data_IF_517331745229
#
_entry.id   IF_517331745229
#
_cell.length_a   1.000
_cell.length_b   1.000
_cell.length_c   1.000
_cell.angle_alpha   90.00
_cell.angle_beta   90.00
_cell.angle_gamma   90.00
#
_symmetry.space_group_name_H-M   'P 1'
#
loop_
_entity.id
_entity.type
_entity.pdbx_description
1 polymer ?
#
# COMPACT_ATOMS: atom_id res chain seq x y z
N UNK A 1 -12.70 -40.52 -0.56
CA UNK A 1 -13.18 -39.74 -2.07
C UNK A 1 -11.53 -39.46 -2.41
N UNK A 2 -11.05 -40.49 -3.40
CA UNK A 2 -9.88 -40.06 -4.24
C UNK A 2 -9.67 -39.01 -5.11
N UNK A 3 -10.59 -38.46 -5.27
CA UNK A 3 -10.27 -37.33 -5.94
C UNK A 3 -10.59 -35.37 -5.43
N UNK A 4 -10.75 -35.95 -4.07
CA UNK A 4 -11.08 -34.71 -3.86
C UNK A 4 -9.54 -33.68 -3.42
N UNK A 5 -9.35 -32.58 -3.90
CA UNK A 5 -8.54 -31.77 -3.60
C UNK A 5 -8.48 -30.69 -2.30
N UNK A 6 -7.51 -30.79 -1.87
CA UNK A 6 -7.10 -30.23 -0.33
C UNK A 6 -6.01 -28.64 -0.65
N UNK A 7 -6.96 -27.83 -0.30
CA UNK A 7 -6.26 -26.39 -0.03
C UNK A 7 -6.33 -25.76 1.66
N UNK A 8 -4.85 -26.30 1.77
CA UNK A 8 -4.42 -26.64 3.39
C UNK A 8 -4.22 -24.66 3.78
N UNK A 9 -4.77 -23.95 4.20
CA UNK A 9 -4.99 -22.42 4.75
C UNK A 9 -5.91 -22.12 5.48
N UNK A 10 -6.30 -21.16 5.14
CA UNK A 10 -8.14 -20.77 5.97
C UNK A 10 -7.21 -20.01 6.83
N UNK A 11 -6.01 -19.61 7.24
CA UNK A 11 -5.29 -19.53 8.78
C UNK A 11 -4.67 -18.13 8.37
N UNK A 12 -3.47 -18.39 9.74
CA UNK A 12 -2.52 -17.16 9.86
C UNK A 12 -1.23 -18.32 9.52
N UNK A 13 -0.28 -17.05 8.61
CA UNK A 13 1.08 -17.72 8.16
C UNK A 13 1.67 -18.62 9.35
N UNK A 14 1.73 -18.08 10.73
CA UNK A 14 2.53 -19.33 11.74
C UNK A 14 2.23 -20.76 11.56
N UNK A 15 0.40 -20.68 11.28
CA UNK A 15 -0.23 -22.13 11.40
C UNK A 15 0.31 -22.82 10.10
N UNK A 16 0.48 -22.54 8.83
CA UNK A 16 1.00 -22.77 7.77
C UNK A 16 2.09 -23.16 7.68
N UNK A 17 3.47 -22.20 8.32
CA UNK A 17 4.61 -22.66 8.18
C UNK A 17 5.13 -23.56 9.60
N UNK A 18 4.40 -23.83 10.54
CA UNK A 18 4.76 -25.11 11.34
C UNK A 18 4.04 -25.92 10.84
N UNK A 19 3.25 -26.41 9.81
CA UNK A 19 3.10 -27.74 9.49
C UNK A 19 3.77 -27.96 8.27
N UNK A 20 4.55 -26.91 7.27
CA UNK A 20 5.12 -27.02 6.58
C UNK A 20 6.83 -27.69 7.63
N UNK A 21 7.12 -26.96 8.69
CA UNK A 21 7.99 -27.19 9.69
C UNK A 21 8.11 -28.68 10.27
N UNK A 22 7.02 -28.93 10.60
CA UNK A 22 6.97 -30.60 11.22
C UNK A 22 6.80 -31.67 9.97
N UNK A 23 7.05 -31.34 8.81
CA UNK A 23 6.65 -32.25 7.61
C UNK A 23 5.57 -32.98 7.27
N UNK A 24 4.61 -32.46 7.66
CA UNK A 24 3.17 -32.47 7.32
C UNK A 24 3.33 -33.23 5.98
N UNK A 25 2.32 -34.57 5.50
CA UNK A 25 2.28 -35.13 4.16
C UNK A 25 2.42 -34.02 3.12
N UNK A 26 2.70 -34.19 2.02
CA UNK A 26 2.74 -33.26 0.84
C UNK A 26 2.08 -34.01 0.30
N UNK A 27 2.00 -34.77 -0.15
CA UNK A 27 0.72 -35.55 -1.12
C UNK A 27 -0.54 -35.41 -0.41
N UNK A 28 -1.15 -34.58 0.50
CA UNK A 28 -2.39 -34.41 1.26
C UNK A 28 -2.39 -33.15 0.98
N UNK A 29 -1.26 -32.14 0.06
CA UNK A 29 -1.49 -30.68 0.06
C UNK A 29 -1.89 -30.63 -1.37
N UNK A 30 -2.81 -30.47 -1.71
CA UNK A 30 -2.99 -30.03 -3.19
C UNK A 30 -2.57 -28.36 -3.89
N UNK A 31 -2.65 -27.81 -2.84
CA UNK A 31 -1.98 -26.04 -2.68
C UNK A 31 -1.77 -25.62 -1.01
N UNK A 32 -1.40 -24.10 -0.87
CA UNK A 32 -1.16 -23.33 0.42
C UNK A 32 -2.66 -22.33 -0.05
N UNK A 33 -3.62 -22.51 1.06
CA UNK A 33 -4.55 -21.43 0.36
C UNK A 33 -4.05 -20.30 1.51
N UNK A 34 -4.31 -18.49 0.86
CA UNK A 34 -3.83 -17.66 1.60
C UNK A 34 -5.12 -17.22 2.37
N UNK A 35 -5.44 -16.18 3.32
CA UNK A 35 -6.48 -15.78 4.25
C UNK A 35 -6.00 -14.60 4.63
N UNK A 36 -6.19 -13.69 3.84
CA UNK A 36 -6.05 -12.33 4.08
C UNK A 36 -6.50 -11.59 3.86
N UNK A 37 -7.10 -10.36 5.18
CA UNK A 37 -8.08 -9.43 5.18
C UNK A 37 -7.88 -8.59 4.53
N UNK A 38 -7.14 -8.23 3.43
CA UNK A 38 -6.45 -7.05 2.84
C UNK A 38 -7.15 -5.78 3.38
N UNK A 39 -7.73 -5.69 3.88
CA UNK A 39 -8.68 -4.10 4.16
C UNK A 39 -8.72 -3.17 3.32
N UNK A 40 -7.91 -2.35 3.79
CA UNK A 40 -7.64 -1.12 2.81
C UNK A 40 -5.98 -1.64 2.45
N UNK A 41 -5.20 -2.26 2.89
CA UNK A 41 -3.66 -2.60 2.55
C UNK A 41 -3.65 -2.72 1.07
N UNK A 42 -3.11 -1.73 0.51
CA UNK A 42 -2.35 -2.07 -1.29
C UNK A 42 -2.00 -3.73 -1.37
N UNK A 43 -2.65 -4.51 -2.44
CA UNK A 43 -2.00 -6.05 -2.39
C UNK A 43 -0.03 -5.77 -3.01
N UNK A 44 0.42 -4.38 -3.19
CA UNK A 44 1.84 -4.60 -3.39
C UNK A 44 2.51 -3.41 -2.23
N UNK A 45 2.00 -3.07 -1.19
CA UNK A 45 2.45 -2.76 -0.08
C UNK A 45 3.64 -4.29 0.51
N UNK A 46 4.63 -3.91 1.48
CA UNK A 46 5.65 -4.90 1.56
C UNK A 46 4.82 -5.82 2.41
N UNK A 47 5.11 -6.72 2.30
CA UNK A 47 4.24 -8.34 2.76
C UNK A 47 4.46 -8.22 4.13
N UNK A 48 3.02 -8.56 5.04
CA UNK A 48 3.44 -8.22 6.49
C UNK A 48 3.63 -9.84 6.92
N UNK A 49 4.34 -9.46 7.82
CA UNK A 49 4.59 -11.30 8.82
C UNK A 49 3.31 -11.89 9.01
N UNK A 50 2.15 -11.42 9.04
CA UNK A 50 1.17 -12.50 9.41
C UNK A 50 1.08 -13.36 8.41
N UNK A 51 0.25 -12.47 7.49
CA UNK A 51 -0.74 -13.01 6.17
C UNK A 51 0.23 -12.63 4.74
N UNK A 52 0.58 -13.57 4.04
CA UNK A 52 1.08 -13.07 2.56
C UNK A 52 1.38 -14.60 1.61
N UNK A 53 0.76 -14.26 0.35
CA UNK A 53 1.30 -15.28 -0.63
C UNK A 53 2.77 -15.35 -0.71
N UNK A 54 3.21 -13.85 -0.62
CA UNK A 54 4.99 -14.03 -0.67
C UNK A 54 5.33 -15.18 0.39
N UNK A 55 5.15 -14.83 1.55
CA UNK A 55 5.63 -15.38 2.69
C UNK A 55 5.15 -16.93 2.54
N UNK A 56 4.07 -17.13 2.62
CA UNK A 56 4.05 -18.42 2.40
C UNK A 56 4.88 -19.39 1.12
N UNK A 57 4.97 -19.03 0.13
CA UNK A 57 5.72 -19.26 -1.11
C UNK A 57 7.01 -19.45 -0.46
N UNK A 58 7.54 -18.37 0.01
CA UNK A 58 9.17 -18.61 0.47
C UNK A 58 9.30 -19.83 1.45
N UNK A 59 8.04 -19.49 2.71
CA UNK A 59 8.00 -20.88 3.83
C UNK A 59 8.48 -22.42 2.96
N UNK A 60 6.99 -22.58 1.80
CA UNK A 60 7.06 -23.66 1.09
C UNK A 60 8.16 -24.23 0.45
N UNK A 61 8.48 -23.31 -0.41
CA UNK A 61 10.48 -23.29 -0.72
C UNK A 61 11.51 -23.86 0.43
N UNK A 62 11.08 -23.44 1.51
CA UNK A 62 12.24 -23.54 2.68
C UNK A 62 12.00 -25.26 3.13
N UNK A 63 11.03 -25.41 3.10
CA UNK A 63 10.60 -26.64 3.86
C UNK A 63 9.94 -27.93 2.51
N UNK A 64 10.62 -27.45 1.32
CA UNK A 64 10.72 -28.59 0.00
C UNK A 64 9.14 -29.05 0.02
N UNK A 65 7.93 -27.83 -0.19
CA UNK A 65 6.81 -28.37 -0.49
C UNK A 65 6.96 -27.52 -1.93
N UNK A 66 6.39 -28.22 -2.95
CA UNK A 66 6.37 -27.77 -4.79
C UNK A 66 4.94 -28.05 -4.76
N UNK A 67 3.96 -27.06 -4.30
CA UNK A 67 2.35 -26.88 -4.52
C UNK A 67 2.06 -25.67 -4.79
N UNK A 68 1.09 -25.55 -5.45
CA UNK A 68 0.80 -24.08 -6.05
C UNK A 68 0.48 -23.31 -4.54
N UNK A 69 0.59 -21.93 -4.76
CA UNK A 69 -0.06 -21.15 -4.03
C UNK A 69 -1.55 -20.56 -4.30
N UNK A 70 -2.52 -20.90 -3.77
CA UNK A 70 -3.83 -20.08 -3.75
C UNK A 70 -4.27 -19.56 -3.03
N UNK A 71 -5.77 -18.92 -2.95
CA UNK A 71 -6.13 -18.13 -2.31
C UNK A 71 -7.26 -19.06 -1.13
N UNK A 72 -7.74 -18.79 -0.27
CA UNK A 72 -8.43 -19.47 0.38
C UNK A 72 -10.42 -18.80 0.14
N UNK A 73 -11.39 -19.49 0.60
CA UNK A 73 -12.84 -19.00 0.69
C UNK A 73 -12.88 -17.85 1.17
N UNK A 74 -12.33 -17.35 2.14
CA UNK A 74 -11.91 -16.21 2.50
C UNK A 74 -10.92 -15.45 2.56
N UNK A 75 -10.61 -14.77 1.31
CA UNK A 75 -9.46 -14.06 0.45
C UNK A 75 -9.87 -12.65 0.33
N UNK A 76 -9.21 -11.52 1.00
CA UNK A 76 -9.36 -10.27 0.73
C UNK A 76 -11.24 -9.66 1.00
N UNK A 77 -11.48 -9.05 2.11
CA UNK A 77 -12.55 -8.42 2.68
C UNK A 77 -12.25 -6.43 2.67
N UNK A 78 -13.03 -5.97 1.34
CA UNK A 78 -12.71 -4.55 1.25
C UNK A 78 -14.46 -4.24 1.33
N UNK A 79 -14.10 -3.60 3.02
CA UNK A 79 -15.07 -2.91 3.26
C UNK A 79 -15.42 -1.85 2.70
N UNK A 80 -16.73 -1.47 2.52
CA UNK A 80 -17.34 0.07 1.92
C UNK A 80 -18.45 0.50 2.62
N UNK A 81 -18.72 0.12 3.80
CA UNK A 81 -19.31 0.66 4.86
C UNK A 81 -18.83 1.79 5.50
N UNK A 82 -19.79 3.09 6.10
CA UNK A 82 -19.44 3.97 6.09
C UNK A 82 -18.32 4.72 7.27
N UNK A 83 -17.35 5.29 6.86
CA UNK A 83 -15.46 5.11 7.31
C UNK A 83 -15.22 4.06 7.35
N UNK A 84 -15.04 3.17 6.36
CA UNK A 84 -13.80 2.35 5.47
C UNK A 84 -14.11 2.96 4.59
N UNK A 85 -13.29 2.09 2.93
CA UNK A 85 -12.85 2.83 1.71
C UNK A 85 -14.17 2.94 0.67
N UNK A 86 -13.96 3.94 -0.05
CA UNK A 86 -15.11 4.19 -1.10
C UNK A 86 -15.00 3.08 -1.62
N UNK A 87 -16.09 2.24 -2.90
CA UNK A 87 -16.58 1.56 -3.71
C UNK A 87 -15.78 1.68 -4.54
N UNK A 88 -14.93 2.83 -5.53
CA UNK A 88 -14.05 3.06 -6.33
C UNK A 88 -12.69 2.25 -5.87
N UNK A 89 -12.55 2.82 -4.65
CA UNK A 89 -11.25 2.37 -3.96
C UNK A 89 -11.20 0.76 -4.02
N UNK A 90 -12.94 -0.14 -3.18
CA UNK A 90 -12.97 -0.84 -3.34
C UNK A 90 -12.55 -1.62 -4.70
N UNK A 91 -12.90 -1.55 -5.90
CA UNK A 91 -12.87 -1.85 -7.41
C UNK A 91 -11.65 -1.71 -7.80
N UNK A 92 -10.77 -1.06 -7.33
CA UNK A 92 -9.12 -0.80 -7.54
C UNK A 92 -8.55 -1.70 -6.81
N UNK A 93 -8.41 -2.47 -5.65
CA UNK A 93 -7.98 -2.86 -4.79
C UNK A 93 -8.56 -4.56 -4.97
N UNK A 94 -9.46 -4.45 -5.22
CA UNK A 94 -10.09 -6.07 -5.86
C UNK A 94 -9.72 -6.83 -7.67
N UNK A 95 -9.22 -5.71 -8.27
CA UNK A 95 -8.69 -5.90 -9.40
C UNK A 95 -6.85 -6.25 -9.21
N UNK A 96 -6.62 -5.24 -8.16
CA UNK A 96 -5.24 -5.34 -8.08
C UNK A 96 -5.03 -6.61 -7.53
N UNK A 97 -5.86 -7.38 -6.22
CA UNK A 97 -5.70 -8.77 -5.66
C UNK A 97 -5.58 -9.49 -6.62
N UNK A 98 -6.97 -9.68 -7.48
CA UNK A 98 -6.60 -10.54 -8.28
C UNK A 98 -5.49 -10.59 -9.05
N UNK A 99 -4.94 -9.63 -9.74
CA UNK A 99 -3.64 -9.73 -10.91
C UNK A 99 -2.51 -9.74 -10.16
N UNK A 100 -2.27 -9.67 -8.84
CA UNK A 100 -1.20 -10.02 -8.10
C UNK A 100 -1.56 -11.73 -7.82
N UNK A 101 -2.59 -12.20 -7.36
CA UNK A 101 -3.03 -13.80 -7.44
C UNK A 101 -2.73 -14.38 -8.76
N UNK A 102 -3.10 -13.65 -9.97
CA UNK A 102 -2.62 -14.10 -11.51
C UNK A 102 -0.68 -14.13 -11.61
N UNK A 103 -0.41 -13.36 -11.11
CA UNK A 103 1.31 -13.18 -11.03
C UNK A 103 1.81 -14.40 -10.02
N UNK A 104 1.38 -14.49 -9.22
CA UNK A 104 1.53 -16.02 -8.81
C UNK A 104 0.81 -17.10 -9.02
N UNK A 105 0.71 -17.07 -10.24
CA UNK A 105 -0.05 -18.45 -11.20
C UNK A 105 -0.98 -19.28 -9.85
N UNK A 106 -1.90 -18.48 -9.33
CA UNK A 106 -3.15 -19.17 -8.44
C UNK A 106 -4.38 -19.74 -9.30
N UNK A 107 -4.09 -20.78 -8.48
CA UNK A 107 -5.29 -21.81 -9.83
C UNK A 107 -6.77 -21.46 -9.21
N UNK A 108 -6.84 -20.41 -8.13
CA UNK A 108 -8.23 -20.28 -7.65
C UNK A 108 -7.87 -18.80 -6.86
N UNK A 109 -8.62 -17.91 -7.24
CA UNK A 109 -8.77 -16.37 -6.77
C UNK A 109 -10.03 -16.15 -6.25
N UNK A 110 -10.49 -16.06 -5.21
CA UNK A 110 -11.65 -15.83 -4.57
C UNK A 110 -11.98 -14.45 -3.59
N UNK A 111 -11.67 -13.33 -4.33
CA UNK A 111 -12.02 -12.19 -3.68
C UNK A 111 -13.29 -11.81 -3.69
N UNK A 112 -13.28 -11.29 -2.48
CA UNK A 112 -14.38 -10.92 -1.78
C UNK A 112 -16.22 -11.69 -2.03
N UNK A 113 -17.08 -11.24 -1.41
CA UNK A 113 -18.43 -11.77 -2.40
C UNK A 113 -19.12 -11.50 -3.05
N UNK A 114 -20.09 -12.23 -3.20
CA UNK A 114 -20.66 -11.67 -4.53
C UNK A 114 -21.90 -10.59 -3.97
N UNK A 115 -22.10 -10.75 -2.88
CA UNK A 115 -23.02 -9.56 -2.31
C UNK A 115 -22.87 -9.54 -1.09
N UNK A 116 -22.73 -7.99 -0.39
CA UNK A 116 -22.90 -7.82 0.82
C UNK A 116 -23.92 -8.50 1.44
N UNK A 117 -23.24 -8.78 3.02
CA UNK A 117 -23.86 -9.58 3.81
C UNK A 117 -24.93 -8.87 4.65
N UNK A 118 -25.98 -9.40 5.01
CA UNK A 118 -27.36 -9.40 5.47
C UNK A 118 -27.69 -9.67 7.28
N UNK A 119 -26.66 -10.40 7.43
CA UNK A 119 -26.64 -11.56 9.08
C UNK A 119 -25.65 -10.70 9.78
N UNK A 120 -25.07 -11.87 10.93
CA UNK A 120 -24.31 -11.60 12.02
C UNK A 120 -22.69 -10.65 11.40
N UNK A 121 -22.50 -11.21 10.13
CA UNK A 121 -21.24 -10.69 9.63
C UNK A 121 -21.95 -9.33 9.02
N UNK A 122 -22.62 -8.64 9.30
CA UNK A 122 -22.92 -6.79 8.18
C UNK A 122 -22.61 -5.84 9.11
N UNK A 123 -22.09 -6.02 10.14
CA UNK A 123 -20.92 -4.80 11.22
C UNK A 123 -19.82 -5.56 11.43
N UNK A 124 -19.42 -6.69 10.49
CA UNK A 124 -18.12 -7.06 9.85
C UNK A 124 -17.03 -6.41 9.55
N UNK A 125 -15.80 -6.92 9.00
CA UNK A 125 -15.15 -6.14 8.38
C UNK A 125 -15.73 -7.15 6.37
N UNK A 126 -16.49 -7.89 6.54
CA UNK A 126 -16.47 -8.93 5.70
C UNK A 126 -18.77 -8.26 5.01
N UNK A 127 -18.68 -7.17 5.63
CA UNK A 127 -20.41 -7.09 6.02
C UNK A 127 -20.50 -5.86 4.62
N UNK A 128 -19.94 -5.47 4.10
CA UNK A 128 -20.07 -4.50 2.61
C UNK A 128 -18.51 -5.01 1.76
N UNK A 129 -18.36 -6.26 1.61
CA UNK A 129 -17.43 -6.58 1.02
C UNK A 129 -17.56 -6.99 -0.42
N UNK A 130 -19.46 -7.42 -0.86
CA UNK A 130 -19.52 -7.86 -1.89
C UNK A 130 -19.12 -7.25 -3.28
N UNK A 131 -19.66 -7.45 -4.50
CA UNK A 131 -19.38 -7.05 -5.57
C UNK A 131 -20.80 -6.51 -5.94
N UNK A 132 -21.59 -7.06 -5.26
CA UNK A 132 -22.99 -6.09 -5.52
C UNK A 132 -23.67 -5.67 -3.99
N UNK A 133 -24.27 -4.49 -4.00
CA UNK A 133 -24.83 -4.20 -2.51
C UNK A 133 -26.08 -5.50 -1.72
N UNK A 134 -26.55 -5.47 -0.67
CA UNK A 134 -27.52 -6.83 -0.48
C UNK A 134 -28.68 -6.34 -0.70
N UNK A 135 -28.73 -8.00 -0.46
CA UNK A 135 -30.12 -8.84 -0.80
C UNK A 135 -31.42 -7.58 -0.32
N UNK A 136 -32.46 -7.53 -1.08
CA UNK A 136 -33.30 -7.91 -1.68
C UNK A 136 -32.59 -7.49 -3.39
N UNK A 137 -31.87 -6.17 -3.26
CA UNK A 137 -31.63 -5.79 -4.96
C UNK A 137 -30.36 -6.15 -5.39
N UNK A 138 -29.62 -6.12 -4.88
CA UNK A 138 -28.16 -6.87 -5.12
C UNK A 138 -27.65 -6.22 -6.62
N UNK A 139 -27.96 -4.61 -6.45
CA UNK A 139 -27.48 -3.68 -7.46
C UNK A 139 -25.66 -3.79 -7.64
N UNK A 140 -25.37 -3.89 -8.35
CA UNK A 140 -24.10 -3.94 -8.82
C UNK A 140 -22.57 -2.84 -8.93
N UNK A 141 -21.81 -3.09 -7.83
CA UNK A 141 -21.12 -2.02 -6.91
C UNK A 141 -20.16 -1.70 -8.47
N UNK A 142 -19.39 -0.66 -8.56
CA UNK A 142 -18.00 -0.73 -9.44
C UNK A 142 -16.64 -1.99 -9.25
N UNK A 143 -16.77 -2.05 -7.99
CA UNK A 143 -15.90 -3.38 -8.33
C UNK A 143 -16.56 -4.55 -9.25
N UNK A 144 -17.99 -4.79 -9.21
CA UNK A 144 -18.40 -5.92 -9.78
C UNK A 144 -17.86 -5.50 -11.34
N UNK A 145 -18.43 -4.65 -12.33
CA UNK A 145 -17.68 -4.33 -13.50
C UNK A 145 -16.08 -4.19 -13.73
N UNK A 146 -15.25 -3.94 -12.59
CA UNK A 146 -13.88 -3.63 -12.83
C UNK A 146 -13.84 -5.15 -12.88
N UNK A 147 -14.14 -6.23 -12.10
CA UNK A 147 -13.78 -7.64 -12.12
C UNK A 147 -14.41 -8.08 -13.27
N UNK A 148 -15.55 -7.79 -13.72
CA UNK A 148 -15.93 -8.39 -15.14
C UNK A 148 -15.11 -7.97 -16.17
N UNK A 149 -14.74 -6.51 -16.19
CA UNK A 149 -13.66 -6.43 -17.31
C UNK A 149 -12.37 -7.04 -17.40
N UNK A 150 -11.69 -7.09 -16.02
CA UNK A 150 -10.75 -7.83 -16.30
C UNK A 150 -10.94 -9.00 -16.44
N UNK A 151 -11.66 -9.90 -16.31
CA UNK A 151 -11.92 -11.27 -16.79
C UNK A 151 -12.10 -11.61 -18.25
N UNK A 152 -12.38 -10.44 -19.00
CA UNK A 152 -13.18 -10.48 -20.12
C UNK A 152 -11.31 -10.38 -21.00
N UNK A 153 -10.91 -9.20 -20.30
CA UNK A 153 -9.43 -8.51 -20.88
C UNK A 153 -8.05 -10.15 -20.80
N UNK A 154 -8.41 -10.79 -19.75
CA UNK A 154 -7.51 -11.86 -19.33
C UNK A 154 -8.13 -13.06 -19.34
N UNK A 155 -9.08 -13.45 -19.94
CA UNK A 155 -9.63 -14.20 -20.62
C UNK A 155 -8.85 -15.41 -21.37
N UNK A 156 -8.09 -16.75 -21.11
CA UNK A 156 -7.41 -17.68 -21.76
C UNK A 156 -6.47 -16.78 -21.90
N UNK A 157 -5.97 -15.78 -21.04
CA UNK A 157 -4.38 -15.57 -21.15
C UNK A 157 -3.65 -15.90 -19.94
N UNK A 158 -2.33 -16.26 -20.49
CA UNK A 158 -1.05 -17.05 -19.84
C UNK A 158 -0.40 -16.24 -19.26
N UNK A 159 -0.31 -16.04 -17.64
CA UNK A 159 0.99 -14.38 -17.33
C UNK A 159 2.21 -15.24 -17.71
N UNK A 160 2.77 -14.17 -18.08
CA UNK A 160 4.05 -14.61 -18.59
C UNK A 160 5.84 -14.00 -18.16
N UNK A 161 5.39 -12.12 -17.64
CA UNK A 161 6.32 -11.80 -16.95
C UNK A 161 5.86 -10.73 -16.21
N UNK A 162 6.63 -9.83 -15.58
CA UNK A 162 6.45 -8.70 -15.09
C UNK A 162 7.61 -7.47 -16.06
N UNK A 163 7.00 -6.92 -16.97
CA UNK A 163 7.74 -5.67 -17.67
C UNK A 163 9.02 -5.13 -17.11
N UNK A 164 9.81 -4.64 -17.57
CA UNK A 164 10.44 -4.01 -16.81
C UNK A 164 9.99 -2.28 -17.04
N UNK A 165 10.38 -1.78 -15.75
CA UNK A 165 9.73 -0.74 -15.47
C UNK A 165 10.87 0.04 -14.52
N UNK A 166 11.26 1.35 -14.98
CA UNK A 166 11.56 2.71 -14.44
C UNK A 166 11.31 2.91 -13.27
N UNK A 167 10.62 2.44 -12.89
CA UNK A 167 10.30 2.55 -10.90
C UNK A 167 9.62 1.17 -10.31
N UNK A 168 9.90 0.70 -9.32
CA UNK A 168 9.32 -0.41 -9.11
C UNK A 168 7.79 0.16 -8.78
N UNK A 169 7.21 1.05 -8.51
CA UNK A 169 5.51 1.28 -8.52
C UNK A 169 5.00 1.55 -9.87
N UNK A 170 5.90 1.13 -10.92
CA UNK A 170 4.36 1.08 -12.37
C UNK A 170 5.02 -0.66 -12.25
N UNK A 171 3.50 -0.93 -12.17
CA UNK A 171 3.59 -2.05 -12.33
C UNK A 171 2.69 -2.63 -13.90
N UNK A 172 3.52 -3.39 -14.79
CA UNK A 172 2.99 -3.72 -16.03
C UNK A 172 2.93 -5.27 -15.81
N UNK A 173 2.05 -6.26 -15.74
CA UNK A 173 1.97 -7.63 -16.23
C UNK A 173 1.92 -7.96 -17.59
N UNK A 174 2.45 -8.78 -18.05
CA UNK A 174 2.37 -9.18 -19.47
C UNK A 174 1.76 -10.22 -20.00
N UNK A 175 0.72 -10.68 -20.53
CA UNK A 175 -0.29 -11.95 -20.54
C UNK A 175 0.07 -12.30 -21.68
N UNK A 176 0.31 -13.65 -22.50
CA UNK A 176 -0.08 -13.86 -23.67
C UNK A 176 -1.18 -14.85 -24.31
N UNK A 177 -1.94 -14.44 -24.90
CA UNK A 177 -2.56 -14.71 -25.52
C UNK A 177 -2.82 -15.28 -27.03
N UNK A 178 -4.02 -15.80 -27.54
CA UNK A 178 -4.11 -16.22 -28.58
C UNK A 178 -3.98 -14.97 -29.68
N UNK A 179 -3.04 -14.78 -30.80
CA UNK A 179 -3.07 -13.67 -31.41
C UNK A 179 -2.58 -12.32 -30.89
N UNK A 180 -1.78 -12.76 -29.84
CA UNK A 180 -0.92 -11.90 -29.19
C UNK A 180 -0.65 -11.85 -27.91
N UNK A 181 -0.43 -10.54 -27.30
CA UNK A 181 -0.40 -9.76 -25.89
C UNK A 181 -1.59 -9.41 -25.30
N UNK A 182 -1.86 -9.18 -24.09
CA UNK A 182 -2.34 -8.31 -23.32
C UNK A 182 -1.51 -8.22 -22.09
N UNK A 183 -1.65 -6.49 -21.99
CA UNK A 183 -0.93 -5.98 -20.65
C UNK A 183 -1.82 -5.57 -19.62
N UNK A 184 -1.79 -5.32 -18.37
CA UNK A 184 -2.30 -4.69 -16.92
C UNK A 184 -1.20 -3.96 -16.23
N UNK A 185 -2.24 -2.59 -16.43
CA UNK A 185 -1.09 -1.20 -15.85
C UNK A 185 -1.67 -0.96 -14.73
N UNK A 186 -0.78 -0.34 -13.86
CA UNK A 186 -1.52 0.77 -12.52
C UNK A 186 -0.19 1.11 -11.78
N UNK A 187 -0.54 1.88 -10.85
CA UNK A 187 -0.04 2.39 -9.80
C UNK A 187 -0.74 2.40 -8.68
N UNK A 188 0.10 1.68 -7.62
CA UNK A 188 -0.36 1.97 -6.11
C UNK A 188 -1.08 3.22 -6.29
N UNK A 189 -1.15 4.78 -6.36
CA UNK A 189 -0.83 5.66 -5.87
C UNK A 189 -1.03 6.55 -7.22
N UNK A 190 -1.76 7.64 -7.40
CA UNK A 190 -1.88 8.62 -8.36
C UNK A 190 -2.20 8.42 -9.31
N UNK A 191 -1.50 8.81 -10.73
CA UNK A 191 -1.69 9.13 -12.12
C UNK A 191 -0.59 9.40 -12.55
N UNK A 192 0.31 9.27 -13.91
CA UNK A 192 1.40 9.67 -14.52
C UNK A 192 0.89 9.08 -15.78
N UNK A 193 1.45 9.67 -17.05
CA UNK A 193 2.02 9.42 -18.17
C UNK A 193 2.96 8.36 -18.59
N UNK A 194 2.83 7.31 -19.13
CA UNK A 194 3.88 6.30 -19.10
C UNK A 194 4.18 6.33 -20.87
N UNK A 195 5.69 6.22 -20.86
CA UNK A 195 6.00 5.72 -22.14
C UNK A 195 5.94 4.03 -22.47
N UNK A 196 5.55 3.67 -23.44
CA UNK A 196 5.69 2.19 -23.56
C UNK A 196 6.58 1.96 -25.08
N UNK A 197 7.23 1.13 -25.16
CA UNK A 197 8.36 0.82 -26.22
C UNK A 197 7.83 -0.83 -26.06
N UNK A 198 7.93 -0.84 -27.72
CA UNK A 198 7.78 -1.93 -28.63
C UNK A 198 9.22 -1.85 -30.05
N UNK A 199 9.67 -2.95 -29.89
CA UNK A 199 9.99 -3.49 -31.51
C UNK A 199 9.95 -2.92 -32.87
N UNK A 200 8.35 -2.87 -32.98
CA UNK A 200 7.82 -2.29 -34.30
C UNK A 200 6.36 -1.67 -33.75
N UNK A 201 6.04 -1.03 -35.18
CA UNK A 201 4.65 -0.42 -34.74
C UNK A 201 3.65 -1.49 -34.80
N UNK A 202 2.78 -1.68 -33.80
CA UNK A 202 1.30 -2.27 -33.79
C UNK A 202 0.23 -1.67 -33.43
N UNK A 203 -1.29 -2.22 -33.80
CA UNK A 203 -2.54 -1.56 -33.43
C UNK A 203 -2.42 -2.13 -31.49
N UNK A 204 -2.60 -0.63 -31.36
CA UNK A 204 -2.65 -0.63 -29.64
C UNK A 204 -4.41 -0.98 -29.56
N UNK A 205 -4.75 -1.30 -28.27
CA UNK A 205 -6.06 -1.07 -27.80
C UNK A 205 -5.84 -0.90 -26.39
N UNK A 206 -6.72 0.04 -25.32
CA UNK A 206 -6.29 0.34 -24.28
C UNK A 206 -8.07 0.56 -23.83
N UNK A 207 -8.03 -0.47 -22.77
CA UNK A 207 -9.22 -0.65 -21.92
C UNK A 207 -9.25 -0.27 -20.49
N UNK A 208 -10.12 0.89 -20.05
CA UNK A 208 -10.11 1.15 -18.47
C UNK A 208 -10.73 -0.03 -17.80
N UNK A 209 -10.47 0.10 -16.42
CA UNK A 209 -11.38 -0.76 -15.76
C UNK A 209 -12.79 -0.85 -15.45
N UNK A 210 -13.44 0.28 -16.22
CA UNK A 210 -14.73 0.74 -16.38
C UNK A 210 -15.36 -0.81 -17.83
N UNK A 211 -14.36 -0.82 -18.59
CA UNK A 211 -14.80 -1.24 -19.61
C UNK A 211 -14.49 -0.63 -21.43
N UNK A 212 -14.32 0.82 -21.13
CA UNK A 212 -14.25 1.70 -22.27
C UNK A 212 -13.11 1.41 -22.74
N UNK A 213 -12.93 1.49 -24.32
CA UNK A 213 -11.67 1.26 -24.86
C UNK A 213 -11.48 2.14 -25.84
N UNK A 214 -10.12 2.57 -26.13
CA UNK A 214 -9.42 3.30 -27.10
C UNK A 214 -8.93 3.03 -27.77
N UNK A 215 -8.10 3.36 -28.96
CA UNK A 215 -7.13 3.16 -29.61
C UNK A 215 -5.71 3.90 -29.38
N UNK A 216 -5.22 3.59 -29.31
CA UNK A 216 -3.75 4.33 -28.97
C UNK A 216 -2.94 4.53 -30.13
N UNK A 217 -2.18 5.67 -30.44
CA UNK A 217 -1.63 6.20 -31.54
C UNK A 217 -0.25 5.54 -31.43
N UNK A 218 0.74 4.61 -31.90
CA UNK A 218 2.28 4.31 -31.76
C UNK A 218 2.68 5.36 -32.67
N UNK A 219 3.55 5.94 -32.83
CA UNK A 219 4.67 5.96 -33.89
C UNK A 219 6.43 5.52 -33.55
N UNK A 220 7.09 5.06 -34.22
CA UNK A 220 8.28 4.38 -34.44
C UNK A 220 8.71 3.55 -32.97
N UNK A 221 7.50 2.63 -33.00
CA UNK A 221 7.35 1.83 -31.35
C UNK A 221 7.16 2.19 -30.34
N UNK A 222 7.22 3.58 -30.19
CA UNK A 222 6.90 4.02 -28.85
C UNK A 222 4.74 4.89 -28.67
N UNK A 223 4.56 4.84 -27.38
CA UNK A 223 3.12 4.75 -27.55
C UNK A 223 3.17 5.34 -26.04
N UNK A 224 1.81 6.70 -25.38
CA UNK A 224 2.02 7.00 -24.21
C UNK A 224 0.53 6.73 -23.87
N UNK A 225 0.44 6.07 -22.57
CA UNK A 225 -1.08 6.07 -21.68
C UNK A 225 -1.09 6.70 -20.47
N UNK A 226 -1.87 6.87 -20.21
CA UNK A 226 -2.15 7.58 -18.76
C UNK A 226 -2.69 6.21 -17.80
N UNK A 227 -1.73 6.35 -16.48
CA UNK A 227 -1.61 5.18 -15.95
C UNK A 227 -1.93 5.56 -14.25
N UNK A 228 -3.04 5.04 -13.63
CA UNK A 228 -3.45 5.35 -13.03
C UNK A 228 -3.15 3.99 -11.63
N UNK A 229 -4.00 4.35 -10.89
CA UNK A 229 -4.56 3.21 -9.40
C UNK A 229 -5.69 2.58 -9.57
N UNK A 230 -6.42 2.66 -11.07
CA UNK A 230 -7.24 1.97 -11.68
C UNK A 230 -6.98 1.23 -12.48
N UNK A 231 -6.84 -0.30 -12.67
CA UNK A 231 -5.96 -1.54 -13.89
C UNK A 231 -6.87 -0.56 -15.01
N UNK A 232 -5.42 -0.73 -15.76
CA UNK A 232 -6.16 -0.52 -17.25
C UNK A 232 -5.44 -1.88 -18.13
N UNK A 233 -5.91 -1.89 -19.03
CA UNK A 233 -5.85 -3.19 -20.44
C UNK A 233 -5.22 -2.96 -21.25
N UNK A 234 -3.77 -3.38 -21.69
CA UNK A 234 -3.56 -2.86 -23.43
C UNK A 234 -3.43 -4.05 -24.03
N UNK A 235 -4.27 -3.97 -25.40
CA UNK A 235 -3.63 -5.57 -26.22
C UNK A 235 -2.70 -4.72 -27.17
N UNK A 236 -2.04 -6.12 -27.43
CA UNK A 236 -0.99 -5.23 -28.73
C UNK A 236 -0.25 -6.46 -29.52
N UNK A 237 -0.80 -7.02 -30.84
CA UNK A 237 0.10 -8.30 -31.47
C UNK A 237 1.76 -8.18 -31.16
N UNK A 238 2.38 -6.96 -30.69
CA UNK A 238 3.43 -7.26 -30.64
C UNK A 238 4.35 -7.10 -28.98
N UNK A 239 4.95 -7.40 -28.32
CA UNK A 239 5.53 -7.83 -27.10
C UNK A 239 6.09 -6.27 -26.49
N UNK A 240 5.78 -5.81 -25.66
CA UNK A 240 6.04 -4.74 -24.96
C UNK A 240 7.86 -4.58 -24.49
N UNK A 241 8.80 -3.65 -24.64
CA UNK A 241 9.89 -4.64 -24.61
C UNK A 241 10.17 -3.60 -22.89
N UNK A 242 9.73 -2.44 -22.97
CA UNK A 242 10.07 -1.38 -21.87
C UNK A 242 8.73 -0.59 -21.01
N UNK A 243 8.06 -0.29 -19.96
CA UNK A 243 7.35 1.24 -19.45
C UNK A 243 8.45 1.82 -19.29
N UNK A 244 8.47 3.35 -19.14
CA UNK A 244 8.64 4.63 -18.28
C UNK A 244 7.80 5.02 -17.77
N UNK A 245 8.35 5.97 -17.30
CA UNK A 245 6.99 7.31 -16.60
C UNK A 245 8.10 8.04 -15.73
N UNK A 246 7.70 9.31 -15.77
CA UNK A 246 7.79 10.60 -14.33
C UNK A 246 7.26 10.41 -13.11
N UNK A 247 7.44 11.84 -12.96
CA UNK A 247 6.30 12.04 -11.57
C UNK A 247 4.88 11.57 -11.40
N UNK A 248 4.68 10.91 -10.55
CA UNK A 248 3.84 10.66 -10.20
C UNK A 248 2.80 11.93 -9.39
N UNK A 249 1.77 12.26 -10.20
CA UNK A 249 0.43 13.38 -10.04
C UNK A 249 -0.34 12.76 -8.46
N UNK A 250 -0.23 13.21 -7.74
CA UNK A 250 -1.25 12.43 -6.55
C UNK A 250 -2.35 14.00 -6.20
N UNK A 251 -3.05 13.58 -5.45
CA UNK A 251 -4.34 14.46 -4.67
C UNK A 251 -3.58 15.46 -4.18
N UNK A 252 -3.29 16.82 -4.15
CA UNK A 252 -3.42 18.24 -4.08
C UNK A 252 -3.70 17.94 -2.62
N UNK A 253 -2.27 19.06 -1.41
CA UNK A 253 -2.67 18.94 -0.76
C UNK A 253 -4.15 19.83 -0.08
N UNK A 254 -4.55 19.70 1.15
CA UNK A 254 -6.00 20.18 1.59
C UNK A 254 -5.57 21.67 1.46
N UNK A 255 -6.47 22.54 0.95
CA UNK A 255 -6.53 24.12 0.61
C UNK A 255 -5.95 25.02 1.67
N UNK A 256 -6.36 24.55 3.27
CA UNK A 256 -6.61 24.91 4.40
C UNK A 256 -4.90 24.49 4.61
N UNK A 257 -4.13 24.04 4.21
CA UNK A 257 -2.67 23.84 5.07
C UNK A 257 -1.73 24.62 5.30
N UNK A 258 -0.95 24.81 6.19
CA UNK A 258 -0.07 25.63 6.93
C UNK A 258 1.24 25.08 7.25
N UNK A 259 2.37 24.57 6.68
CA UNK A 259 3.60 25.08 7.08
C UNK A 259 3.86 25.54 8.34
N UNK A 260 4.50 24.72 9.46
CA UNK A 260 4.66 25.06 10.78
C UNK A 260 6.30 24.81 10.87
N UNK A 261 7.15 24.31 10.04
CA UNK A 261 8.26 24.31 9.63
C UNK A 261 8.63 23.31 8.34
N UNK A 262 9.84 24.82 7.52
CA UNK A 262 10.13 23.96 6.43
C UNK A 262 11.49 22.65 6.65
N UNK A 263 11.73 22.37 7.63
CA UNK A 263 12.27 20.95 7.64
C UNK A 263 13.34 20.56 6.51
N UNK A 264 14.68 21.91 6.66
CA UNK A 264 14.96 22.20 5.52
C UNK A 264 16.25 22.28 5.90
N UNK A 265 17.09 22.47 7.20
CA UNK A 265 17.64 23.30 8.66
C UNK A 265 18.38 21.50 9.35
N UNK A 266 19.05 21.00 8.70
CA UNK A 266 20.17 19.78 9.78
C UNK A 266 20.78 20.32 10.76
N UNK A 267 20.64 21.49 11.15
CA UNK A 267 21.01 21.82 12.83
C UNK A 267 20.30 22.30 13.63
N UNK A 268 18.99 22.69 12.92
CA UNK A 268 17.67 22.39 13.96
C UNK A 268 16.74 20.77 14.00
N UNK A 269 16.92 19.87 12.47
CA UNK A 269 16.68 18.79 12.77
C UNK A 269 17.78 17.76 12.89
N UNK A 270 18.06 17.38 14.04
CA UNK A 270 19.24 16.14 13.79
C UNK A 270 19.23 14.87 13.91
N UNK A 271 19.62 14.26 13.66
CA UNK A 271 19.41 13.02 13.71
C UNK A 271 20.00 12.37 15.06
N UNK A 272 19.24 11.15 15.17
CA UNK A 272 19.36 10.20 16.08
C UNK A 272 20.33 9.35 16.30
N UNK A 273 21.24 8.98 16.96
CA UNK A 273 21.95 7.67 16.25
C UNK A 273 22.31 6.54 17.08
N UNK A 274 20.73 6.16 18.01
CA UNK A 274 20.77 5.39 19.02
C UNK A 274 19.40 4.68 18.75
N UNK A 275 19.33 3.26 18.56
CA UNK A 275 18.38 2.46 18.05
C UNK A 275 17.39 3.11 19.42
N UNK A 276 15.88 2.47 18.68
CA UNK A 276 14.82 3.04 19.14
C UNK A 276 13.95 1.41 19.35
N UNK A 277 13.83 1.50 20.76
CA UNK A 277 13.07 0.00 21.01
C UNK A 277 11.31 0.01 20.84
N UNK A 278 10.57 0.96 20.49
CA UNK A 278 9.61 1.13 20.12
C UNK A 278 9.61 0.79 18.47
N UNK A 279 10.27 1.65 17.99
CA UNK A 279 10.54 1.41 16.55
C UNK A 279 11.11 -0.51 16.34
N UNK A 280 11.95 -0.20 16.84
CA UNK A 280 12.51 -1.88 16.81
C UNK A 280 11.33 -2.77 17.07
N UNK A 281 11.10 -2.94 18.63
CA UNK A 281 10.13 -4.03 18.42
C UNK A 281 8.82 -3.69 18.63
N UNK A 282 8.25 -2.80 18.71
CA UNK A 282 6.72 -2.19 19.23
C UNK A 282 5.51 -2.48 17.90
N UNK A 283 6.00 -2.94 16.94
CA UNK A 283 5.36 -3.40 15.68
C UNK A 283 5.71 -4.57 14.72
N UNK A 284 5.56 -6.08 15.46
CA UNK A 284 5.92 -6.89 14.78
C UNK A 284 6.04 -6.96 13.66
N UNK A 285 4.78 -6.71 12.57
CA UNK A 285 4.11 -6.74 11.14
C UNK A 285 4.89 -6.20 10.18
N UNK A 286 6.04 -4.91 10.55
CA UNK A 286 6.60 -4.23 10.17
C UNK A 286 8.05 -4.51 10.76
N UNK A 287 9.02 -5.13 10.82
CA UNK A 287 9.65 -4.88 11.20
C UNK A 287 11.19 -4.05 10.85
N UNK A 288 11.80 -2.92 11.87
CA UNK A 288 12.73 -2.13 11.33
C UNK A 288 13.74 -2.32 11.80
N UNK A 289 15.20 -1.37 11.72
CA UNK A 289 16.13 -1.48 12.72
C UNK A 289 16.70 -0.09 12.31
N UNK A 290 17.68 0.92 13.46
CA UNK A 290 17.58 2.20 12.61
C UNK A 290 19.22 1.94 11.55
N UNK A 291 18.72 2.87 10.66
CA UNK A 291 19.49 2.75 9.41
C UNK A 291 20.83 4.11 9.87
N UNK A 292 21.92 3.39 8.73
CA UNK A 292 22.75 4.17 8.30
C UNK A 292 22.28 5.40 6.90
N UNK A 293 21.63 6.48 7.64
CA UNK A 293 21.21 7.31 6.52
C UNK A 293 22.36 9.10 6.45
N UNK A 294 22.83 8.86 5.05
CA UNK A 294 23.48 10.59 5.33
C UNK A 294 21.93 11.59 4.77
N UNK A 295 22.41 12.54 6.10
CA UNK A 295 21.30 13.48 5.81
C UNK A 295 21.81 14.95 5.68
N UNK A 296 21.22 15.48 4.66
CA UNK A 296 22.15 16.40 3.72
C UNK A 296 20.80 17.56 3.35
N UNK A 297 21.51 18.99 3.23
CA UNK A 297 20.16 20.21 2.90
C UNK A 297 20.90 20.18 1.84
N UNK A 298 19.71 20.17 0.35
CA UNK A 298 19.55 20.76 -0.39
C UNK A 298 19.04 21.75 -1.08
N UNK A 299 19.53 22.15 -2.59
CA UNK A 299 18.43 23.45 -3.14
C UNK A 299 17.54 22.44 -4.34
N UNK A 300 16.28 22.24 -4.02
CA UNK A 300 15.59 21.38 -4.51
C UNK A 300 14.70 22.00 -6.19
N UNK A 301 14.73 21.53 -7.13
CA UNK A 301 13.92 22.51 -8.31
C UNK A 301 12.72 23.14 -8.10
N UNK A 302 12.29 22.21 -7.10
CA UNK A 302 10.56 22.36 -7.50
C UNK A 302 10.12 23.19 -5.49
N UNK A 303 10.72 22.52 -5.18
CA UNK A 303 10.41 23.15 -3.21
C UNK A 303 11.37 23.95 -3.26
N UNK A 304 12.52 23.85 -3.34
CA UNK A 304 13.75 25.13 -2.98
C UNK A 304 14.53 23.95 -1.74
N UNK A 305 14.50 24.73 -0.23
CA UNK A 305 15.43 24.34 0.52
C UNK A 305 14.74 22.71 0.79
N UNK A 306 15.52 21.56 0.52
CA UNK A 306 14.81 20.59 1.27
C UNK A 306 16.11 20.00 2.21
N UNK A 307 15.19 18.79 3.19
CA UNK A 307 16.27 17.83 3.62
C UNK A 307 16.38 16.67 2.53
N UNK A 308 17.39 16.31 1.93
CA UNK A 308 17.93 15.09 1.28
C UNK A 308 18.24 13.49 2.19
N UNK A 309 17.51 12.87 2.41
CA UNK A 309 17.81 11.89 3.13
C UNK A 309 18.49 9.83 1.88
N UNK A 310 19.52 9.94 2.47
CA UNK A 310 19.97 8.88 1.25
C UNK A 310 20.19 7.71 1.96
N UNK A 311 19.79 6.41 2.23
CA UNK A 311 20.36 5.02 2.42
C UNK A 311 21.51 4.50 2.19
N UNK A 312 21.98 4.54 3.15
CA UNK A 312 23.60 4.06 2.39
C UNK A 312 23.85 2.46 2.81
N UNK A 313 24.52 1.64 1.62
CA UNK A 313 24.29 0.21 1.68
C UNK A 313 24.38 -0.40 2.72
N UNK A 314 23.46 -1.15 3.64
CA UNK A 314 23.98 -2.05 4.50
C UNK A 314 23.08 -3.30 4.18
N UNK A 315 24.39 -4.40 3.28
CA UNK A 315 23.91 -5.60 3.27
C UNK A 315 23.88 -6.49 4.09
N UNK A 316 23.98 -6.33 5.36
CA UNK A 316 23.59 -7.11 6.48
C UNK A 316 22.10 -6.96 7.14
N UNK A 317 21.96 -6.21 6.50
CA UNK A 317 20.09 -6.11 7.06
C UNK A 317 19.54 -6.96 6.06
N UNK A 318 18.81 -8.08 6.67
CA UNK A 318 17.86 -8.64 5.48
C UNK A 318 16.65 -8.06 5.05
N UNK A 319 16.64 -8.45 3.99
CA UNK A 319 15.23 -8.32 3.17
C UNK A 319 14.02 -8.41 4.34
N UNK A 320 12.49 -8.25 4.67
CA UNK A 320 12.01 -7.01 4.53
C UNK A 320 12.27 -6.15 5.36
N UNK A 321 13.71 -6.04 6.12
CA UNK A 321 13.51 -4.61 7.49
C UNK A 321 13.86 -3.54 6.75
N UNK A 322 13.33 -2.31 7.09
CA UNK A 322 12.75 -1.50 6.91
C UNK A 322 13.75 -0.46 7.56
N UNK A 323 14.97 0.53 7.02
CA UNK A 323 15.67 1.37 7.41
C UNK A 323 15.42 2.71 8.21
N UNK A 324 15.40 2.81 9.56
CA UNK A 324 14.41 4.11 10.10
C UNK A 324 16.03 4.91 10.55
N UNK A 325 15.89 6.85 10.13
CA UNK A 325 15.95 7.57 10.81
C UNK A 325 15.46 8.47 11.15
N UNK A 326 15.64 8.78 12.31
CA UNK A 326 14.90 9.78 13.38
C UNK A 326 15.53 11.49 13.41
N UNK A 327 14.67 11.98 12.87
CA UNK A 327 15.07 13.17 13.20
C UNK A 327 14.06 14.27 14.28
N UNK A 328 14.80 14.67 15.06
CA UNK A 328 14.33 15.27 16.40
C UNK A 328 14.84 16.87 15.91
N UNK A 329 13.87 18.03 16.21
CA UNK A 329 14.12 19.51 16.37
C UNK A 329 14.75 19.89 17.44
N UNK A 330 15.43 20.48 17.25
CA UNK A 330 16.51 21.03 18.78
C UNK A 330 15.42 21.23 20.04
N UNK A 331 14.22 21.94 19.24
CA UNK A 331 13.01 23.09 19.78
C UNK A 331 11.81 22.30 19.36
N UNK A 332 10.73 21.66 20.12
CA UNK A 332 9.59 20.98 19.52
C UNK A 332 8.84 21.73 18.70
N UNK A 333 8.23 21.76 17.62
CA UNK A 333 7.74 22.62 16.68
C UNK A 333 6.45 22.87 16.97
N UNK A 334 5.57 23.83 17.54
CA UNK A 334 4.00 24.45 17.65
C UNK A 334 2.96 24.18 16.56
N UNK A 335 2.49 23.33 16.91
CA UNK A 335 0.74 23.66 15.59
C UNK A 335 0.09 24.68 16.52
N UNK A 336 -0.16 25.53 15.26
CA UNK A 336 -1.45 26.84 15.82
C UNK A 336 -2.78 26.12 16.02
N UNK A 337 -3.51 26.05 17.09
CA UNK A 337 -5.08 25.82 17.02
C UNK A 337 -5.25 24.42 17.50
N UNK A 338 -6.04 23.77 16.68
CA UNK A 338 -6.75 22.05 16.94
C UNK A 338 -6.77 22.00 15.14
N UNK A 339 -5.07 21.30 15.43
CA UNK A 339 -5.44 20.53 13.44
C UNK A 339 -5.78 19.36 13.62
N UNK A 340 -6.65 19.41 12.04
CA UNK A 340 -7.20 17.86 12.18
C UNK A 340 -6.39 16.62 11.10
N UNK A 341 -5.42 17.01 11.14
CA UNK A 341 -4.25 16.53 9.83
C UNK A 341 -2.83 16.98 10.62
N UNK A 342 -2.39 15.81 9.91
CA UNK A 342 -0.28 16.65 10.83
C UNK A 342 0.44 15.88 8.93
N UNK A 343 1.29 16.54 8.41
CA UNK A 343 1.72 16.24 7.42
C UNK A 343 3.68 16.46 7.10
N UNK A 344 3.56 16.32 5.60
CA UNK A 344 4.92 16.73 5.51
C UNK A 344 5.00 15.94 3.87
N UNK A 345 5.68 17.17 3.31
CA UNK A 345 5.82 17.17 1.64
C UNK A 345 6.65 15.88 1.66
N UNK A 346 6.83 14.67 0.62
CA UNK A 346 7.71 13.98 0.51
C UNK A 346 8.44 13.93 -1.23
N UNK A 347 9.79 13.79 -1.47
CA UNK A 347 9.87 13.36 -2.97
C UNK A 347 10.43 11.82 -2.53
N UNK A 348 9.11 10.97 -3.07
CA UNK A 348 9.58 9.67 -3.19
C UNK A 348 10.10 9.07 -4.41
N UNK A 349 10.68 7.96 -4.20
CA UNK A 349 11.89 7.27 -4.99
C UNK A 349 10.77 5.61 -4.74
N UNK A 350 9.77 5.72 -4.55
CA UNK A 350 8.86 4.63 -5.08
C UNK A 350 9.24 3.50 -3.53
N UNK A 351 10.39 3.47 -2.94
CA UNK A 351 10.67 2.13 -1.87
C UNK A 351 9.85 1.89 -1.10
N UNK A 352 8.52 2.59 -0.99
CA UNK A 352 7.64 1.73 0.55
C UNK A 352 7.95 2.23 1.33
N UNK A 353 9.22 3.30 1.67
CA UNK A 353 9.14 3.58 3.05
C UNK A 353 7.85 4.44 3.40
N UNK A 354 7.90 5.07 5.34
CA UNK A 354 6.62 5.44 5.36
C UNK A 354 7.41 6.91 6.16
N UNK A 355 6.50 7.97 6.62
CA UNK A 355 6.57 8.81 7.61
C UNK A 355 5.88 8.52 8.68
N UNK A 356 6.57 8.97 9.54
CA UNK A 356 5.82 8.44 10.74
C UNK A 356 6.67 10.06 12.01
N UNK A 357 5.47 10.50 13.12
CA UNK A 357 5.11 11.62 13.40
C UNK A 357 4.76 11.40 14.96
N UNK A 358 5.90 11.67 15.65
CA UNK A 358 5.45 12.12 16.98
C UNK A 358 5.27 13.29 17.49
N UNK A 359 4.33 13.41 18.31
CA UNK A 359 3.58 14.95 18.87
C UNK A 359 3.38 14.66 20.26
N UNK A 360 3.71 15.56 20.88
CA UNK A 360 2.99 15.76 22.62
C UNK A 360 2.41 17.05 22.49
N UNK A 361 1.06 16.79 23.37
CA UNK A 361 -0.29 17.39 23.63
C UNK A 361 -0.08 18.25 24.47
N UNK A 362 -1.44 19.46 25.19
CA UNK A 362 -1.03 20.48 26.31
C UNK A 362 -0.74 19.60 27.31
N UNK A 363 -1.52 18.49 27.58
CA UNK A 363 -1.34 17.56 28.69
C UNK A 363 -0.28 17.12 29.07
N UNK A 364 0.45 17.03 28.00
CA UNK A 364 1.94 15.77 27.51
C UNK A 364 1.88 14.82 27.75
N UNK A 365 0.93 14.33 27.11
CA UNK A 365 0.24 12.89 26.63
C UNK A 365 1.19 12.84 25.28
N UNK A 366 1.45 11.86 24.81
CA UNK A 366 2.77 11.33 23.28
C UNK A 366 1.60 10.38 22.40
N UNK A 367 1.36 10.70 21.28
CA UNK A 367 1.23 10.66 20.58
C UNK A 367 2.37 9.95 19.22
N UNK A 368 2.49 8.57 19.35
CA UNK A 368 3.47 8.35 17.60
C UNK A 368 3.08 7.53 16.94
N UNK A 369 2.68 8.08 15.71
CA UNK A 369 2.16 7.43 14.44
C UNK A 369 2.74 5.99 13.76
N UNK A 370 2.84 5.39 14.74
CA UNK A 370 3.65 4.06 14.52
C UNK A 370 2.63 2.80 14.54
N UNK A 371 1.72 3.00 14.97
CA UNK A 371 0.27 2.03 15.02
C UNK A 371 0.16 2.39 16.71
N UNK A 372 -1.35 1.42 16.52
CA UNK A 372 -2.04 0.82 17.85
C UNK A 372 -1.22 0.06 18.86
N UNK A 373 -0.77 0.01 20.19
CA UNK A 373 -0.85 -0.84 20.96
C UNK A 373 -1.42 -1.90 21.54
N UNK A 374 -2.96 -2.12 20.58
CA UNK A 374 -3.85 -2.87 21.48
C UNK A 374 -5.10 -3.02 20.55
N UNK A 375 -5.07 -4.45 20.30
CA UNK A 375 -5.78 -5.55 19.13
C UNK A 375 -5.07 -6.05 18.26
N UNK A 376 -5.42 -7.98 18.11
CA UNK A 376 -5.26 -8.54 17.11
C UNK A 376 -5.28 -7.81 15.73
N UNK A 377 -5.20 -6.70 15.37
CA UNK A 377 -5.83 -6.11 14.21
C UNK A 377 -5.21 -4.72 14.43
N UNK A 378 -4.21 -4.36 14.95
CA UNK A 378 -3.76 -3.03 15.00
C UNK A 378 -2.78 -3.09 14.15
N UNK A 379 -3.37 -2.93 12.92
CA UNK A 379 -1.99 -3.00 11.74
C UNK A 379 -1.31 -1.36 11.32
N UNK A 380 -1.90 -0.51 12.08
CA UNK A 380 -1.53 0.96 11.72
C UNK A 380 -2.36 1.41 10.43
N UNK A 381 -1.21 2.30 9.40
CA UNK A 381 -1.38 2.84 8.44
C UNK A 381 -1.76 1.99 7.34
N UNK A 382 -3.14 1.26 7.22
CA UNK A 382 -3.69 0.20 5.81
C UNK A 382 -3.69 1.07 5.13
N UNK A 383 -4.08 1.99 4.66
CA UNK A 383 -4.55 3.13 3.50
C UNK A 383 -3.30 3.20 3.05
N UNK A 384 -2.09 2.70 3.43
CA UNK A 384 -0.89 3.18 3.41
C UNK A 384 -0.70 5.34 2.73
N UNK A 385 -1.25 5.40 3.76
CA UNK A 385 -1.31 7.26 3.51
C UNK A 385 -0.31 8.25 4.00
N UNK A 386 0.38 7.31 4.22
CA UNK A 386 1.93 7.81 4.88
C UNK A 386 3.07 6.78 4.01
N UNK A 387 2.75 5.68 3.17
CA UNK A 387 3.80 5.30 2.54
C UNK A 387 4.57 6.06 1.27
N UNK A 388 5.38 6.01 0.80
CA UNK A 388 6.84 6.41 -0.18
C UNK A 388 6.43 5.38 -1.35
N UNK A 389 5.16 5.36 -1.50
CA UNK A 389 4.55 4.56 -2.92
C UNK A 389 4.04 5.22 -4.39
N UNK A 390 5.08 6.30 -4.60
CA UNK A 390 5.12 7.07 -5.50
C UNK A 390 6.57 7.29 -6.31
N UNK A 391 6.39 8.71 -7.12
CA UNK A 391 7.66 9.15 -7.27
C UNK A 391 7.31 10.74 -7.24
N UNK A 392 8.06 11.52 -7.55
CA UNK A 392 8.23 13.13 -7.51
C UNK A 392 7.52 13.57 -5.74
N UNK A 393 7.01 14.70 -5.75
CA UNK A 393 6.63 15.21 -5.04
C UNK A 393 5.15 14.79 -4.75
N UNK A 394 4.77 14.45 -3.48
CA UNK A 394 3.78 14.60 -2.74
C UNK A 394 3.65 14.74 -1.14
N UNK A 395 2.24 15.17 -1.39
CA UNK A 395 1.94 15.30 0.28
C UNK A 395 1.21 14.70 0.93
N UNK A 396 2.06 13.60 1.62
CA UNK A 396 1.88 12.47 3.15
C UNK A 396 1.09 13.05 4.32
N UNK A 397 -0.38 12.75 4.44
CA UNK A 397 -0.62 13.25 6.04
C UNK A 397 -1.34 12.01 6.88
N UNK A 398 -1.40 12.25 8.07
CA UNK A 398 -2.36 11.39 8.93
C UNK A 398 -2.94 12.30 10.08
N UNK A 399 -4.13 12.07 10.32
CA UNK A 399 -5.46 12.38 11.25
C UNK A 399 -5.42 11.73 12.80
N UNK A 400 -4.86 13.03 13.80
CA UNK A 400 -4.86 12.75 15.30
C UNK A 400 -6.38 12.02 15.26
N UNK A 401 -5.83 11.08 16.50
CA UNK A 401 -6.75 10.36 17.06
C UNK A 401 -8.51 11.54 17.36
N UNK A 402 -9.32 11.22 17.46
CA UNK A 402 -10.52 11.60 18.14
C UNK A 402 -11.28 10.68 18.52
N UNK A 403 -12.29 11.58 19.10
CA UNK A 403 -13.70 10.72 19.58
C UNK A 403 -15.01 11.39 18.78
N UNK A 404 -15.68 10.08 18.52
CA UNK A 404 -16.83 10.87 18.51
C UNK A 404 -17.91 10.98 19.51
N UNK A 405 -19.52 11.95 19.55
CA UNK A 405 -20.36 12.45 20.41
C UNK A 405 -20.57 10.91 21.30
N UNK A 406 -20.30 10.09 20.63
CA UNK A 406 -20.33 8.52 21.68
C UNK A 406 -19.64 8.31 22.53
N UNK A 407 -18.84 8.76 22.30
CA UNK A 407 -17.59 8.82 23.24
C UNK A 407 -16.70 7.38 22.67
N UNK A 408 -17.09 7.01 21.68
CA UNK A 408 -16.77 5.82 20.65
C UNK A 408 -15.02 6.22 19.80
N UNK A 409 -14.11 5.58 19.65
CA UNK A 409 -13.25 6.44 18.90
C UNK A 409 -13.12 6.06 17.42
N UNK A 410 -12.66 7.04 17.05
CA UNK A 410 -12.50 7.55 15.57
C UNK A 410 -11.27 6.44 14.70
N UNK A 411 -11.87 6.26 13.45
CA UNK A 411 -10.87 5.21 12.81
C UNK A 411 -9.29 5.83 12.75
N UNK A 412 -9.01 7.34 12.57
CA UNK A 412 -7.21 7.62 13.18
C UNK A 412 -6.87 6.82 14.04
N UNK A 413 -7.43 6.34 15.43
CA UNK A 413 -6.87 5.86 16.23
C UNK A 413 -5.96 5.01 16.23
N UNK A 414 -6.14 4.29 15.44
CA UNK A 414 -5.07 2.67 15.04
C UNK A 414 -4.25 2.92 14.40
N UNK A 415 -3.83 4.42 14.03
CA UNK A 415 -2.31 4.74 13.13
C UNK A 415 -1.69 5.09 14.71
N UNK A 416 -1.90 5.09 15.61
CA UNK A 416 -1.00 6.04 16.76
C UNK A 416 -1.04 5.51 18.05
N UNK A 417 0.07 5.28 18.43
CA UNK A 417 0.52 4.68 19.74
C UNK A 417 0.61 5.96 20.87
N UNK A 418 -0.38 5.68 21.73
CA UNK A 418 -0.60 6.48 22.65
C UNK A 418 0.14 6.12 24.18
N UNK A 419 0.84 7.30 24.55
CA UNK A 419 1.39 6.87 26.27
C UNK A 419 1.30 8.10 27.16
N UNK A 420 0.78 7.75 28.17
CA UNK A 420 0.57 9.11 29.01
C UNK A 420 -1.07 9.42 29.03
N UNK A 421 -1.52 9.92 29.82
CA UNK A 421 -2.75 10.56 29.96
C UNK A 421 -4.36 9.29 29.37
N UNK A 422 -5.27 10.28 28.94
CA UNK A 422 -6.41 9.67 28.57
C UNK A 422 -6.84 9.09 27.58
N UNK A 423 -6.00 9.63 26.34
CA UNK A 423 -5.60 9.12 24.96
C UNK A 423 -6.64 10.18 23.90
N UNK A 424 -7.09 11.33 24.50
CA UNK A 424 -7.61 12.24 23.78
C UNK A 424 -6.62 13.37 23.51
N UNK A 425 -6.34 14.32 22.04
CA UNK A 425 -5.47 14.73 21.61
C UNK A 425 -6.09 16.36 22.19
N UNK A 426 -5.27 16.61 23.20
CA UNK A 426 -5.08 18.29 24.25
C UNK A 426 -4.33 18.99 23.28
N UNK A 427 -4.80 20.17 23.18
CA UNK A 427 -4.25 21.03 21.82
C UNK A 427 -3.90 22.74 22.69
N UNK A 428 -2.79 23.23 22.36
CA UNK A 428 -1.78 22.86 20.53
C UNK A 428 -1.05 21.76 21.05
N UNK A 429 -0.69 20.80 20.16
CA UNK A 429 0.06 19.71 19.68
C UNK A 429 1.72 20.56 19.71
N UNK A 430 2.55 19.81 19.86
CA UNK A 430 3.92 20.17 19.54
C UNK A 430 4.74 18.79 18.82
N UNK A 431 5.34 19.22 17.51
CA UNK A 431 5.98 18.05 16.79
C UNK A 431 7.00 17.86 17.79
N UNK A 432 7.90 16.47 18.30
CA UNK A 432 8.78 16.07 18.86
C UNK A 432 9.62 15.39 18.07
N UNK A 433 9.33 14.80 16.96
CA UNK A 433 9.82 13.70 16.19
C UNK A 433 9.52 13.67 14.84
N UNK A 434 10.01 13.65 13.96
CA UNK A 434 9.67 12.77 12.98
C UNK A 434 10.72 11.43 12.75
N UNK A 435 10.31 9.93 11.96
CA UNK A 435 11.01 9.47 11.40
C UNK A 435 10.22 9.38 10.49
N UNK A 436 11.73 8.50 9.54
CA UNK A 436 11.60 8.07 7.69
C UNK A 436 11.98 6.68 7.76
N UNK A 437 11.36 6.09 7.56
CA UNK A 437 11.48 4.38 6.67
C UNK A 437 12.06 4.58 5.36
N UNK A 438 13.26 4.04 5.56
CA UNK A 438 13.93 3.85 4.02
C UNK A 438 14.30 2.65 3.77
N UNK A 439 14.08 1.90 2.63
CA UNK A 439 14.22 0.09 1.88
C UNK A 439 15.08 0.53 0.49
N UNK A 440 16.18 -0.12 0.56
CA UNK A 440 16.84 -0.62 -0.44
C UNK A 440 16.23 -1.85 -1.35
N UNK A 441 14.90 -2.40 -1.34
CA UNK A 441 14.73 -3.73 -1.59
C UNK A 441 13.04 -3.39 -1.45
N UNK A 442 12.45 -3.67 -2.63
CA UNK A 442 10.39 -3.50 -2.52
C UNK A 442 10.05 -4.78 -3.18
N UNK A 443 9.05 -5.72 -2.80
CA UNK A 443 8.20 -6.75 -3.16
C UNK A 443 7.78 -6.21 -4.52
N UNK A 444 8.07 -6.35 -6.13
CA UNK A 444 7.38 -5.99 -6.95
C UNK A 444 6.67 -7.45 -7.80
N UNK A 445 5.35 -7.16 -6.97
CA UNK A 445 3.79 -8.52 -6.95
C UNK A 445 4.51 -9.74 -6.18
N UNK A 446 5.65 -10.22 -7.11
CA UNK A 446 6.60 -12.21 -6.62
C UNK A 446 7.94 -11.81 -6.24
N UNK A 447 8.29 -11.13 -6.97
CA UNK A 447 10.12 -10.92 -6.59
C UNK A 447 10.68 -9.93 -5.75
N UNK A 448 11.41 -9.94 -5.28
CA UNK A 448 12.57 -8.91 -4.27
C UNK A 448 13.22 -8.41 -5.87
N UNK A 449 12.91 -6.59 -5.60
CA UNK A 449 13.43 -5.83 -6.64
C UNK A 449 14.17 -4.65 -5.42
N UNK A 450 15.60 -4.34 -5.85
CA UNK A 450 16.48 -3.41 -5.53
C UNK A 450 15.76 -1.95 -5.87
N UNK A 451 15.27 -1.02 -4.93
CA UNK A 451 15.48 0.48 -5.42
C UNK A 451 16.11 1.42 -5.75
N UNK A 452 16.11 1.56 -7.47
CA UNK A 452 17.52 2.27 -8.11
C UNK A 452 18.11 3.42 -7.33
N UNK A 453 17.11 4.14 -7.09
CA UNK A 453 17.42 5.60 -6.52
C UNK A 453 17.08 5.48 -4.73
N UNK A 454 18.14 4.87 -3.69
CA UNK A 454 17.81 4.99 -2.33
C UNK A 454 17.46 6.55 -1.75
N UNK A 455 17.19 7.28 -2.23
CA UNK A 455 17.34 9.17 -2.17
C UNK A 455 15.75 9.26 -1.85
N UNK A 456 15.60 10.03 -0.75
CA UNK A 456 14.32 10.58 -0.77
C UNK A 456 14.70 12.17 -0.39
N UNK A 457 13.70 12.95 -0.59
CA UNK A 457 14.12 14.80 -0.02
C UNK A 457 12.33 14.82 0.82
N UNK A 458 12.52 15.48 2.09
CA UNK A 458 11.37 15.93 2.92
C UNK A 458 11.77 17.67 2.67
N UNK A 459 10.35 18.17 3.03
CA UNK A 459 9.65 19.87 3.27
C UNK A 459 8.68 20.13 3.46
N UNK A 460 8.45 21.08 4.44
CA UNK A 460 7.29 21.76 4.51
C UNK A 460 6.50 20.69 5.64
N UNK A 461 6.93 20.64 7.13
CA UNK A 461 6.14 20.14 8.20
C UNK A 461 4.55 20.74 8.44
N UNK A 462 3.58 20.19 8.07
CA UNK A 462 2.02 21.38 8.15
C UNK A 462 1.52 20.96 8.68
N UNK A 463 0.49 21.11 8.70
CA UNK A 463 -0.95 21.15 9.38
C UNK A 463 -1.90 21.32 8.89
N UNK A 464 -3.04 20.67 8.52
CA UNK A 464 -4.57 21.41 7.78
C UNK A 464 -5.26 21.35 8.89
N UNK A 465 -6.94 21.65 8.48
CA UNK A 465 -8.05 21.96 9.63
C UNK A 465 -9.25 21.48 9.09
N UNK A 466 -9.26 20.80 8.00
CA UNK A 466 -10.77 20.25 7.37
C UNK A 466 -11.09 19.78 8.56
N UNK A 467 -12.50 19.80 7.75
CA UNK A 467 -13.53 18.58 8.49
C UNK A 467 -13.55 17.07 8.52
N UNK A 468 -13.04 16.59 10.04
CA UNK A 468 -13.33 15.50 10.01
C UNK A 468 -14.30 14.42 9.30
N UNK A 469 -13.70 13.66 8.64
CA UNK A 469 -15.16 12.60 8.21
C UNK A 469 -15.60 11.55 8.83
N UNK A 470 -17.47 11.87 9.04
CA UNK A 470 -17.87 11.20 10.25
C UNK A 470 -17.96 11.90 11.39
N UNK A 471 -17.71 13.14 11.54
CA UNK A 471 -18.42 13.91 12.29
C UNK A 471 -19.63 14.75 11.64
N UNK A 472 -19.91 14.52 10.37
CA UNK A 472 -21.62 14.94 10.10
C UNK A 472 -22.60 14.69 11.03
N UNK A 473 -23.24 14.88 11.00
CA UNK A 473 -25.01 14.04 11.87
C UNK A 473 -25.33 13.31 10.96
N UNK A 474 -25.80 11.87 11.81
CA UNK A 474 -26.27 10.66 10.90
C UNK A 474 -27.91 10.89 10.69
N UNK A 475 -27.54 11.27 9.53
CA UNK A 475 -29.22 11.73 9.53
C UNK A 475 -30.30 10.60 9.42
#
# INVERSE_FOLDING_TARGET
YPHLKLIVGNGTLGFMAQLMREGWPAELVDAWGDEDLGQAIPPEAPPPAYKSLYWQREYSKLYGYDVPMTTAYEWRGRNTQIGNIPELEQARLYSRDALQALAFEAPHINPGLLHDVGDSYYYSRWGAGGFCHRYPLLNPKPSYVAMATLTRELDGAEFTRIVEAASPTLLVMEFAREGGFVYALWLPRGERDVELTFAEDAELTFTDMNGNSKPLTMRDGRATVRVSASPGYLRSAVAMEAASGGATECEPPPADLRVVDEVSDPTRWQTVQVPDEQLDSGFFDFPRTLGDVTVERVEDEQMGRALELTLNPQPEVAWPVSRYVILQPSEPVEAPGEPTAVGLWVRGNSCWGRVLWEVEDAEGERFFSIGASEGGWSVGDWEAATFINFDGWNYLSVDPPFRHASGFYGPPQRNWLISGGNGIVDYPIRFTRLVVELRDTVLRLTEPVPVPDPTVRIHGLSVSYRARVGEEPII
#
